data_IF_133892951095
#
_entry.id   IF_133892951095
#
_cell.length_a   1.000
_cell.length_b   1.000
_cell.length_c   1.000
_cell.angle_alpha   90.00
_cell.angle_beta   90.00
_cell.angle_gamma   90.00
#
_symmetry.space_group_name_H-M   'P 1'
#
loop_
_entity.id
_entity.type
_entity.pdbx_description
1 polymer ?
#
# COMPACT_ATOMS: atom_id res chain seq x y z
N UNK A 1 -16.98 -12.57 -12.09
CA UNK A 1 -15.76 -11.95 -11.01
C UNK A 1 -16.11 -12.02 -9.38
N UNK A 2 -16.57 -10.59 -9.22
CA UNK A 2 -17.10 -10.82 -8.10
C UNK A 2 -18.08 -11.57 -7.28
N UNK A 3 -18.93 -12.28 -8.11
CA UNK A 3 -19.75 -13.14 -7.52
C UNK A 3 -19.09 -14.64 -7.42
N UNK A 4 -18.18 -14.56 -7.76
CA UNK A 4 -17.26 -15.53 -7.74
C UNK A 4 -16.68 -16.00 -6.66
N UNK A 5 -16.18 -14.37 -5.98
CA UNK A 5 -15.64 -13.98 -4.98
C UNK A 5 -16.68 -14.48 -3.76
N UNK A 6 -17.99 -13.95 -3.46
CA UNK A 6 -18.59 -14.42 -2.62
C UNK A 6 -19.66 -15.50 -2.56
N UNK A 7 -19.43 -16.52 -3.52
CA UNK A 7 -20.21 -17.80 -3.37
C UNK A 7 -19.58 -18.89 -1.74
N UNK A 8 -20.79 -19.14 -1.62
CA UNK A 8 -20.38 -20.05 -0.57
C UNK A 8 -20.13 -21.63 -0.61
N UNK A 9 -20.04 -21.77 -2.14
CA UNK A 9 -20.09 -23.16 -1.86
C UNK A 9 -18.30 -23.51 -2.39
N UNK A 10 -18.07 -24.99 -2.07
CA UNK A 10 -16.28 -24.81 -2.28
C UNK A 10 -15.80 -25.43 -3.57
N UNK A 11 -16.45 -24.95 -4.45
CA UNK A 11 -15.97 -24.77 -6.11
C UNK A 11 -15.26 -23.42 -6.34
N UNK A 12 -14.43 -23.58 -7.20
CA UNK A 12 -13.57 -22.29 -7.63
C UNK A 12 -12.41 -22.07 -6.16
N UNK A 13 -11.68 -22.73 -5.51
CA UNK A 13 -10.79 -22.25 -4.24
C UNK A 13 -11.24 -21.65 -3.46
N UNK A 14 -12.78 -22.37 -2.95
CA UNK A 14 -13.41 -21.32 -1.54
C UNK A 14 -12.90 -21.25 -0.44
N UNK A 15 -11.42 -21.78 0.04
CA UNK A 15 -10.76 -22.10 1.55
C UNK A 15 -9.93 -20.66 1.04
N UNK A 16 -9.28 -20.22 -0.13
CA UNK A 16 -8.78 -19.11 -0.37
C UNK A 16 -9.41 -18.02 -0.26
N UNK A 17 -10.75 -18.21 -1.41
CA UNK A 17 -11.78 -16.94 -1.16
C UNK A 17 -11.63 -16.38 0.37
N UNK A 18 -12.71 -18.06 1.57
CA UNK A 18 -12.97 -17.33 2.78
C UNK A 18 -12.04 -16.77 3.18
N UNK A 19 -10.20 -17.33 3.31
CA UNK A 19 -9.23 -16.37 3.78
C UNK A 19 -8.87 -14.99 3.15
N UNK A 20 -9.60 -14.66 2.02
CA UNK A 20 -9.61 -13.72 1.39
C UNK A 20 -10.36 -12.37 2.15
N UNK A 21 -11.70 -13.10 2.36
CA UNK A 21 -12.72 -11.89 2.87
C UNK A 21 -12.59 -12.15 4.30
N UNK A 22 -12.25 -13.40 5.18
CA UNK A 22 -11.55 -12.53 6.21
C UNK A 22 -10.66 -11.71 6.74
N UNK A 23 -9.43 -12.08 6.28
CA UNK A 23 -8.88 -10.32 5.82
C UNK A 23 -9.14 -9.37 5.60
N UNK A 24 -10.21 -9.37 4.50
CA UNK A 24 -10.85 -8.02 4.08
C UNK A 24 -11.66 -7.50 5.02
N UNK A 25 -12.57 -8.67 5.88
CA UNK A 25 -13.14 -8.66 6.69
C UNK A 25 -12.67 -7.58 8.11
N UNK A 26 -11.24 -8.30 8.34
CA UNK A 26 -10.34 -7.55 9.15
C UNK A 26 -9.85 -6.09 9.06
N UNK A 27 -9.15 -6.22 7.69
CA UNK A 27 -9.52 -4.78 7.19
C UNK A 27 -10.69 -3.55 7.52
N UNK A 28 -11.83 -3.79 7.44
CA UNK A 28 -12.86 -2.95 7.57
C UNK A 28 -13.13 -2.72 8.94
N UNK A 29 -13.29 -3.94 9.51
CA UNK A 29 -13.68 -3.83 10.96
C UNK A 29 -12.17 -3.35 11.98
N UNK A 30 -11.16 -3.20 11.87
CA UNK A 30 -10.19 -2.56 11.90
C UNK A 30 -10.60 -1.45 12.96
N UNK A 31 -10.40 -1.12 14.51
CA UNK A 31 -9.76 -1.94 14.82
C UNK A 31 -9.47 -3.33 15.60
N UNK A 32 -11.01 -3.61 15.45
CA UNK A 32 -11.13 -4.60 16.79
C UNK A 32 -10.32 -6.00 16.37
N UNK A 33 -9.45 -6.63 15.35
CA UNK A 33 -8.85 -7.43 15.91
C UNK A 33 -7.48 -7.64 15.25
N UNK A 34 -7.10 -8.73 15.60
CA UNK A 34 -5.47 -8.87 16.00
C UNK A 34 -5.36 -8.46 14.40
N UNK A 35 -4.25 -7.78 14.67
CA UNK A 35 -3.64 -7.21 12.88
C UNK A 35 -2.70 -9.04 12.80
N UNK A 36 -2.73 -9.60 11.29
CA UNK A 36 -1.93 -10.45 10.95
C UNK A 36 -1.11 -9.95 9.39
N UNK A 37 0.18 -10.52 9.58
CA UNK A 37 0.35 -10.23 8.27
C UNK A 37 -0.33 -10.29 6.80
N UNK A 38 -0.93 -11.33 6.70
CA UNK A 38 -2.26 -11.23 5.60
C UNK A 38 -2.97 -9.86 5.64
N UNK A 39 -3.53 -9.52 6.36
CA UNK A 39 -4.31 -8.47 7.04
C UNK A 39 -3.64 -7.15 6.85
N UNK A 40 -2.55 -6.77 7.09
CA UNK A 40 -1.19 -5.56 7.21
C UNK A 40 -0.91 -5.59 5.06
N UNK A 41 -0.87 -6.88 4.73
CA UNK A 41 -0.50 -6.46 3.33
C UNK A 41 -1.32 -6.45 2.52
N UNK A 42 -2.79 -6.85 2.49
CA UNK A 42 -3.94 -6.54 2.23
C UNK A 42 -4.61 -5.84 2.25
N UNK A 43 -4.25 -4.80 3.70
CA UNK A 43 -4.56 -3.16 3.51
C UNK A 43 -3.62 -2.71 2.57
N UNK A 44 -2.73 -2.96 2.76
CA UNK A 44 -1.49 -2.40 1.53
C UNK A 44 -1.89 -2.51 -0.03
N UNK A 45 -2.58 -3.55 -0.07
CA UNK A 45 -3.18 -3.25 -2.22
C UNK A 45 -3.75 -2.67 -1.63
N UNK A 46 -5.56 -2.57 -1.03
CA UNK A 46 -6.59 -1.35 -0.59
C UNK A 46 -6.10 -0.13 -1.42
N UNK A 47 -4.76 0.12 -0.30
CA UNK A 47 -4.58 1.65 -0.72
C UNK A 47 -4.01 1.78 -2.26
N UNK A 48 -3.55 1.24 -3.20
CA UNK A 48 -3.46 1.16 -4.13
C UNK A 48 -4.27 1.20 -5.21
N UNK A 49 -5.69 0.88 -4.89
CA UNK A 49 -6.90 0.77 -5.76
C UNK A 49 -7.75 1.79 -5.36
N UNK A 50 -7.63 3.07 -4.82
CA UNK A 50 -8.41 4.16 -4.71
C UNK A 50 -8.75 4.72 -5.69
N UNK A 51 -8.08 4.77 -6.62
CA UNK A 51 -8.99 5.23 -7.70
C UNK A 51 -9.91 4.11 -8.46
N UNK A 52 -9.66 2.82 -8.66
CA UNK A 52 -10.39 2.06 -9.20
C UNK A 52 -11.59 1.77 -8.27
N UNK A 53 -11.44 2.73 -6.89
CA UNK A 53 -12.78 2.24 -6.00
C UNK A 53 -13.82 3.73 -6.44
N UNK A 54 -13.19 4.53 -6.50
CA UNK A 54 -13.88 5.85 -7.36
C UNK A 54 -14.28 5.79 -8.70
N UNK A 55 -13.49 4.77 -9.56
CA UNK A 55 -14.22 4.66 -11.12
C UNK A 55 -15.42 4.03 -10.97
N UNK A 56 -15.15 3.12 -9.48
CA UNK A 56 -16.67 1.86 -9.40
C UNK A 56 -17.58 3.27 -8.87
N UNK A 57 -17.58 3.73 -7.76
CA UNK A 57 -18.43 4.75 -7.48
C UNK A 57 -19.21 5.60 -8.67
N UNK A 58 -18.02 6.15 -9.72
CA UNK A 58 -18.68 7.15 -10.41
C UNK A 58 -19.80 5.98 -11.10
N UNK A 59 -19.38 4.86 -11.37
CA UNK A 59 -20.32 4.08 -12.43
C UNK A 59 -21.75 3.45 -11.83
N UNK A 60 -21.66 3.68 -10.35
CA UNK A 60 -22.95 3.13 -9.57
C UNK A 60 -23.86 4.59 -9.44
N UNK A 61 -23.08 5.80 -9.54
CA UNK A 61 -23.88 7.13 -9.99
C UNK A 61 -24.16 7.48 -11.24
N UNK A 62 -23.59 7.04 -12.19
CA UNK A 62 -24.09 7.02 -13.85
C UNK A 62 -25.41 6.30 -14.00
N UNK A 63 -25.01 5.03 -13.64
CA UNK A 63 -25.77 4.40 -14.18
C UNK A 63 -27.36 3.92 -13.43
N UNK A 64 -26.78 3.69 -11.58
CA UNK A 64 -27.89 4.10 -10.74
C UNK A 64 -28.71 4.99 -10.54
N UNK A 65 -28.35 6.46 -11.12
CA UNK A 65 -29.18 7.93 -11.14
C UNK A 65 -29.91 8.08 -12.47
N UNK A 66 -29.64 7.42 -13.01
CA UNK A 66 -29.94 7.13 -14.94
C UNK A 66 -29.56 8.81 -16.10
N UNK A 67 -28.00 9.01 -15.16
CA UNK A 67 -27.32 10.11 -15.64
C UNK A 67 -27.36 9.58 -17.03
N UNK A 68 -26.61 7.99 -17.37
CA UNK A 68 -26.61 7.82 -18.58
C UNK A 68 -27.68 7.93 -20.02
N UNK A 69 -28.52 7.92 -19.02
CA UNK A 69 -30.42 8.42 -20.33
C UNK A 69 -29.92 9.62 -20.94
N UNK A 70 -29.47 10.89 -19.88
CA UNK A 70 -29.40 11.97 -19.71
C UNK A 70 -27.81 12.78 -20.65
N UNK A 71 -26.98 11.79 -20.97
CA UNK A 71 -25.37 11.94 -21.60
C UNK A 71 -24.75 13.13 -20.79
N UNK A 72 -25.34 12.76 -19.20
CA UNK A 72 -24.95 13.88 -18.14
C UNK A 72 -23.99 13.12 -17.50
N UNK A 73 -22.33 13.73 -17.28
CA UNK A 73 -21.28 13.11 -16.59
C UNK A 73 -21.20 13.77 -15.39
N UNK A 74 -22.57 14.04 -14.70
CA UNK A 74 -21.65 15.79 -13.80
C UNK A 74 -22.35 14.82 -12.43
N UNK A 75 -22.61 13.37 -12.15
CA UNK A 75 -22.77 12.96 -10.68
C UNK A 75 -23.18 13.94 -9.84
N UNK A 76 -23.65 15.36 -9.96
CA UNK A 76 -23.52 15.97 -8.67
C UNK A 76 -24.67 16.53 -7.60
N UNK A 77 -24.61 15.29 -7.23
CA UNK A 77 -25.11 14.98 -5.77
C UNK A 77 -24.51 15.45 -4.73
N UNK A 78 -25.15 16.14 -3.67
CA UNK A 78 -24.38 16.38 -2.58
C UNK A 78 -24.01 14.90 -1.60
N UNK A 79 -24.63 13.94 -1.88
CA UNK A 79 -24.29 12.67 -1.06
C UNK A 79 -23.25 12.02 -2.44
N UNK A 80 -22.89 11.76 -3.33
CA UNK A 80 -22.03 11.76 -4.80
C UNK A 80 -20.38 12.15 -3.91
N UNK A 81 -20.63 13.91 -3.48
CA UNK A 81 -19.66 14.81 -2.78
C UNK A 81 -18.93 13.90 -1.72
N UNK A 82 -20.09 13.88 -0.76
CA UNK A 82 -19.54 13.13 0.40
C UNK A 82 -19.01 11.80 0.26
N UNK A 83 -19.19 10.59 -0.61
CA UNK A 83 -19.11 9.33 -0.79
C UNK A 83 -17.52 9.87 -1.40
N UNK A 84 -17.07 10.79 -1.98
CA UNK A 84 -16.09 10.42 -2.82
C UNK A 84 -15.06 10.97 -1.95
N UNK A 85 -15.06 11.56 -1.00
CA UNK A 85 -14.05 11.50 0.28
C UNK A 85 -14.30 10.07 1.13
N UNK A 86 -14.89 9.53 1.13
CA UNK A 86 -15.41 8.35 2.04
C UNK A 86 -14.34 7.48 1.56
N UNK A 87 -14.71 6.98 0.00
CA UNK A 87 -14.17 6.22 -0.73
C UNK A 87 -12.83 6.39 -1.12
N UNK A 88 -12.01 7.54 -0.50
CA UNK A 88 -11.01 7.88 -1.12
C UNK A 88 -10.13 7.61 0.36
N UNK A 89 -10.93 7.75 1.45
CA UNK A 89 -9.95 7.53 3.00
C UNK A 89 -9.85 6.63 3.60
N UNK A 90 -10.95 5.54 3.68
CA UNK A 90 -11.54 4.21 4.02
C UNK A 90 -9.72 3.07 4.09
N UNK A 91 -9.23 3.38 2.63
CA UNK A 91 -8.45 2.41 2.67
C UNK A 91 -6.84 2.77 3.60
N UNK A 92 -6.98 3.50 3.77
CA UNK A 92 -5.67 4.59 4.30
C UNK A 92 -6.14 4.39 6.23
N UNK A 93 -7.55 4.93 6.15
CA UNK A 93 -8.29 4.86 7.77
C UNK A 93 -7.77 3.50 8.59
N UNK A 94 -7.95 2.54 7.38
CA UNK A 94 -8.23 1.01 7.72
C UNK A 94 -6.66 0.75 8.52
N UNK A 95 -5.57 1.50 7.41
CA UNK A 95 -4.20 1.01 7.38
C UNK A 95 -3.82 1.74 9.01
N UNK A 96 -4.37 3.20 8.76
CA UNK A 96 -4.08 3.61 10.32
C UNK A 96 -4.88 3.23 11.50
N UNK A 97 -5.60 2.62 11.64
CA UNK A 97 -6.23 2.11 12.90
C UNK A 97 -5.48 0.57 12.93
N UNK A 98 -5.21 -0.36 12.05
CA UNK A 98 -4.36 -1.34 12.35
C UNK A 98 -3.12 -1.17 12.77
N UNK A 99 -2.74 -0.01 12.25
CA UNK A 99 -1.06 0.80 13.19
C UNK A 99 -1.05 0.96 14.07
N UNK A 100 -2.48 1.38 14.68
CA UNK A 100 -2.90 2.01 16.03
C UNK A 100 -3.08 0.98 17.22
N UNK A 101 -3.60 -0.03 16.45
CA UNK A 101 -3.73 -1.29 17.11
C UNK A 101 -2.89 -2.18 17.37
N UNK A 102 -1.32 -1.95 16.37
CA UNK A 102 -0.44 -2.68 16.87
C UNK A 102 0.21 -1.96 17.70
N UNK A 103 0.07 -0.44 17.59
CA UNK A 103 1.16 0.32 18.51
C UNK A 103 1.21 0.31 20.11
N UNK A 104 -0.73 -0.40 20.42
CA UNK A 104 -0.77 -0.86 21.62
C UNK A 104 -1.06 -1.79 22.38
N UNK A 105 -0.76 -3.33 21.28
CA UNK A 105 -1.04 -4.36 21.54
C UNK A 105 0.52 -4.98 21.22
N UNK A 106 1.88 -4.17 20.69
CA UNK A 106 2.91 -5.00 20.47
C UNK A 106 3.72 -3.85 21.32
N UNK A 107 3.10 -2.63 21.51
CA UNK A 107 4.06 -1.55 22.71
C UNK A 107 5.62 -0.81 21.46
N UNK A 108 5.23 -1.57 20.13
CA UNK A 108 6.17 -0.50 19.12
C UNK A 108 5.99 0.73 18.99
N UNK A 109 6.80 1.21 18.70
CA UNK A 109 6.63 2.93 18.43
C UNK A 109 7.01 2.88 17.12
N UNK A 110 8.03 2.08 16.22
CA UNK A 110 7.99 2.15 15.04
C UNK A 110 6.07 2.21 14.49
N UNK A 111 5.34 1.55 14.82
CA UNK A 111 4.14 1.02 14.40
C UNK A 111 3.20 2.24 14.52
N UNK A 112 3.64 3.46 15.29
CA UNK A 112 3.55 4.93 15.32
C UNK A 112 3.77 5.73 14.18
N UNK A 113 4.93 5.53 13.51
CA UNK A 113 5.19 5.91 12.21
C UNK A 113 5.10 5.19 11.67
N UNK A 114 4.44 4.50 11.37
CA UNK A 114 3.67 3.46 10.10
C UNK A 114 2.76 4.58 10.11
N UNK A 115 1.50 4.41 11.77
CA UNK A 115 0.46 5.46 11.51
C UNK A 115 0.55 6.65 10.47
N UNK A 116 1.91 7.38 11.12
CA UNK A 116 1.70 8.76 11.03
C UNK A 116 1.74 9.03 9.21
N UNK A 117 2.29 7.64 8.71
CA UNK A 117 2.37 7.20 7.35
C UNK A 117 0.94 7.75 6.70
N UNK A 118 0.20 6.98 7.03
CA UNK A 118 -0.88 6.83 6.63
C UNK A 118 -2.25 8.11 6.94
N UNK A 119 -2.02 8.62 8.39
CA UNK A 119 -2.69 9.69 8.55
C UNK A 119 -2.31 11.06 7.89
N UNK A 120 -0.58 11.18 7.49
CA UNK A 120 -0.52 12.36 6.62
C UNK A 120 -0.33 11.86 5.07
N UNK A 121 -0.87 10.58 4.35
CA UNK A 121 -1.70 10.26 3.27
C UNK A 121 -3.22 10.86 3.18
N UNK A 122 -4.06 10.45 4.41
CA UNK A 122 -5.44 11.18 4.70
C UNK A 122 -5.53 12.42 4.23
N UNK A 123 -4.75 13.07 5.26
CA UNK A 123 -4.90 14.63 5.05
C UNK A 123 -4.38 15.57 3.69
N UNK A 124 -3.68 14.30 2.84
CA UNK A 124 -2.80 14.88 1.57
C UNK A 124 -4.09 14.49 0.18
N UNK A 125 -4.85 13.30 1.13
CA UNK A 125 -6.12 13.34 0.52
C UNK A 125 -7.60 13.93 -0.04
N UNK A 126 -7.63 14.51 1.47
CA UNK A 126 -8.68 14.64 1.53
C UNK A 126 -8.45 16.23 1.08
N UNK A 127 -6.97 16.75 1.29
CA UNK A 127 -7.18 18.38 0.86
C UNK A 127 -7.36 18.44 -0.86
N UNK A 128 -6.64 16.77 -1.18
CA UNK A 128 -6.78 16.81 -3.25
C UNK A 128 -8.03 16.90 -3.71
N UNK A 129 -9.15 16.22 -2.79
CA UNK A 129 -10.38 15.92 -2.67
C UNK A 129 -11.25 17.27 -2.98
N UNK A 130 -10.85 17.50 -1.67
CA UNK A 130 -11.33 19.21 -1.39
C UNK A 130 -11.36 20.23 -2.73
N UNK A 131 -9.52 20.56 -3.18
CA UNK A 131 -9.15 21.24 -3.92
C UNK A 131 -10.45 20.59 -5.30
N UNK A 132 -10.35 18.99 -5.74
CA UNK A 132 -11.24 18.64 -7.03
C UNK A 132 -12.41 19.32 -7.00
N UNK A 133 -13.27 19.65 -5.60
CA UNK A 133 -14.82 19.64 -5.91
C UNK A 133 -14.49 21.76 -5.89
N UNK A 134 -13.42 22.63 -4.89
CA UNK A 134 -13.37 23.61 -4.69
C UNK A 134 -12.18 24.55 -5.96
N UNK A 135 -12.41 24.24 -6.97
CA UNK A 135 -11.35 24.58 -7.65
C UNK A 135 -10.90 26.11 -8.00
N UNK A 136 -11.72 26.56 -7.51
CA UNK A 136 -10.83 28.13 -7.25
C UNK A 136 -10.30 28.59 -6.00
N UNK A 137 -9.69 27.52 -5.15
CA UNK A 137 -9.13 27.96 -4.02
C UNK A 137 -7.70 27.45 -4.30
N UNK A 138 -6.80 28.56 -4.39
CA UNK A 138 -5.42 27.70 -4.91
C UNK A 138 -4.77 27.21 -3.60
N UNK A 139 -5.46 27.67 -2.15
CA UNK A 139 -4.96 27.06 -1.14
C UNK A 139 -5.05 25.72 -0.28
N UNK A 140 -6.19 25.12 -1.34
CA UNK A 140 -6.05 23.87 -0.91
C UNK A 140 -5.40 23.58 -2.07
N UNK A 141 -4.60 23.33 -3.38
CA UNK A 141 -4.18 22.85 -3.97
C UNK A 141 -2.36 22.82 -3.26
N UNK A 142 -1.87 24.28 -2.75
CA UNK A 142 -1.12 24.39 -2.05
C UNK A 142 -0.31 23.46 -0.98
N UNK A 143 -1.93 23.27 -0.25
CA UNK A 143 -1.78 22.77 0.91
C UNK A 143 -1.88 20.70 0.59
N UNK A 144 -2.92 20.89 -0.74
CA UNK A 144 -2.40 19.10 -0.59
C UNK A 144 -1.05 19.03 -1.75
N UNK A 145 -0.59 19.67 -2.24
CA UNK A 145 1.22 19.56 -2.40
C UNK A 145 1.77 19.54 -1.93
N UNK A 146 1.66 20.29 -0.61
CA UNK A 146 3.02 20.22 0.32
C UNK A 146 2.78 18.79 1.10
N UNK A 147 1.53 18.25 1.51
CA UNK A 147 0.86 17.24 2.77
C UNK A 147 1.48 15.94 1.39
N UNK A 148 1.06 16.32 0.22
CA UNK A 148 1.51 15.35 -0.37
C UNK A 148 3.34 14.52 -0.68
N UNK A 149 3.63 15.63 -1.27
CA UNK A 149 5.12 15.61 -0.98
C UNK A 149 5.92 14.70 0.26
N UNK A 150 5.33 15.50 1.57
CA UNK A 150 5.92 14.81 2.98
C UNK A 150 5.58 13.55 3.26
N UNK A 151 3.96 13.41 2.39
CA UNK A 151 3.89 11.60 2.52
C UNK A 151 4.30 10.83 1.62
N UNK A 152 4.68 11.48 0.76
CA UNK A 152 5.72 10.50 -0.21
C UNK A 152 7.37 10.72 -0.02
N UNK A 153 8.13 11.16 0.52
CA UNK A 153 8.75 10.93 0.86
C UNK A 153 9.10 10.65 2.15
N UNK A 154 8.04 10.76 3.47
CA UNK A 154 7.94 9.91 4.26
C UNK A 154 7.92 8.17 4.25
N UNK A 155 6.98 8.08 3.13
CA UNK A 155 6.52 6.99 2.88
C UNK A 155 7.44 5.98 2.05
N UNK A 156 8.49 6.61 0.88
CA UNK A 156 9.66 6.10 0.33
C UNK A 156 10.82 6.03 1.26
N UNK A 157 10.98 6.45 2.43
CA UNK A 157 11.42 6.12 3.51
C UNK A 157 11.06 4.95 4.00
N UNK A 158 10.13 4.55 4.46
CA UNK A 158 9.61 3.73 5.11
C UNK A 158 9.70 2.38 4.23
N UNK A 159 9.40 2.46 2.72
CA UNK A 159 9.14 1.30 1.95
C UNK A 159 10.88 0.87 1.68
N UNK A 160 11.79 1.44 1.70
CA UNK A 160 13.08 1.27 1.75
C UNK A 160 13.44 0.77 2.64
N UNK A 161 13.80 1.23 4.09
CA UNK A 161 13.73 1.15 5.52
C UNK A 161 13.31 0.22 6.16
N UNK A 162 12.19 -0.06 6.39
CA UNK A 162 11.26 -1.16 6.82
C UNK A 162 10.68 -2.22 6.12
N UNK A 163 10.45 -1.53 5.25
CA UNK A 163 9.39 -2.67 4.32
C UNK A 163 10.50 -3.54 3.61
N UNK A 164 11.22 -2.94 3.17
CA UNK A 164 12.76 -3.83 1.76
C UNK A 164 13.56 -4.34 3.29
N UNK A 165 13.88 -3.50 4.15
CA UNK A 165 15.07 -3.83 4.86
C UNK A 165 16.71 -3.16 4.57
N UNK A 166 16.35 -2.24 3.52
CA UNK A 166 17.49 -1.76 2.72
C UNK A 166 17.80 -0.53 3.41
N UNK A 167 18.92 0.64 3.13
CA UNK A 167 19.43 1.54 3.25
C UNK A 167 20.15 1.26 4.51
N UNK A 168 20.93 -0.36 4.76
CA UNK A 168 21.49 -0.16 6.13
C UNK A 168 23.12 -0.15 5.60
N UNK A 169 23.85 1.13 5.90
CA UNK A 169 24.97 1.44 5.99
C UNK A 169 25.79 0.81 6.48
N UNK A 170 25.43 -0.04 7.65
CA UNK A 170 26.54 -1.18 8.37
C UNK A 170 26.77 -2.64 7.98
N UNK A 171 26.12 -2.75 6.93
CA UNK A 171 26.34 -4.02 6.51
C UNK A 171 27.32 -4.70 5.06
N UNK A 172 27.32 -5.82 5.09
CA UNK A 172 28.84 -5.73 3.90
C UNK A 172 28.08 -5.12 3.05
N UNK A 173 27.55 -5.35 2.28
CA UNK A 173 26.79 -4.55 0.91
C UNK A 173 26.33 -3.26 1.27
N UNK A 174 27.19 -2.31 1.11
CA UNK A 174 26.91 -1.03 1.26
C UNK A 174 25.42 -0.77 1.09
N UNK A 175 24.28 -0.11 1.72
CA UNK A 175 23.40 0.10 1.33
C UNK A 175 22.02 -0.80 1.15
N UNK A 176 22.58 -2.22 1.02
CA UNK A 176 21.79 -3.31 0.94
C UNK A 176 21.98 -4.30 2.41
N UNK A 177 21.07 -5.21 2.38
CA UNK A 177 21.41 -6.73 3.20
C UNK A 177 22.12 -7.32 3.20
N UNK A 178 22.75 -8.19 4.00
CA UNK A 178 23.59 -9.07 4.42
C UNK A 178 22.88 -10.23 3.49
N UNK A 179 21.98 -10.58 3.32
CA UNK A 179 21.24 -11.62 3.04
C UNK A 179 20.81 -10.80 1.88
N UNK A 180 20.69 -11.67 0.59
CA UNK A 180 19.64 -11.23 -0.48
C UNK A 180 19.38 -12.61 -1.01
N UNK A 181 17.96 -12.70 -1.34
CA UNK A 181 17.49 -13.62 -2.36
C UNK A 181 17.75 -13.81 -3.97
N UNK A 182 17.53 -12.58 -4.12
CA UNK A 182 18.25 -12.50 -6.13
C UNK A 182 20.08 -11.93 -5.60
N UNK A 183 20.71 -12.88 -6.29
CA UNK A 183 22.52 -12.58 -6.52
C UNK A 183 22.68 -11.52 -7.04
N UNK A 184 21.58 -10.89 -7.89
CA UNK A 184 21.67 -9.22 -9.04
C UNK A 184 21.47 -8.27 -7.39
N UNK A 185 22.69 -7.71 -7.36
CA UNK A 185 22.46 -6.07 -6.90
C UNK A 185 21.73 -4.76 -7.08
N UNK A 186 21.99 -5.03 -9.06
CA UNK A 186 21.99 -4.04 -9.37
C UNK A 186 19.58 -4.48 -9.73
N UNK A 187 19.47 -5.53 -8.98
CA UNK A 187 17.85 -5.47 -9.43
C UNK A 187 17.14 -4.19 -8.18
N UNK A 188 18.06 -4.75 -7.11
CA UNK A 188 17.31 -3.73 -5.83
C UNK A 188 17.71 -2.13 -6.42
N UNK A 189 18.75 -1.91 -6.94
CA UNK A 189 18.75 -0.29 -6.61
C UNK A 189 17.73 0.25 -8.18
N UNK A 190 17.55 -0.77 -8.81
CA UNK A 190 16.75 -0.78 -9.92
C UNK A 190 15.11 -0.25 -9.10
N UNK A 191 14.92 -1.17 -8.83
CA UNK A 191 13.87 -1.28 -8.07
C UNK A 191 13.21 -0.39 -7.01
N UNK A 192 14.45 0.38 -6.41
CA UNK A 192 14.28 1.51 -5.65
C UNK A 192 14.43 2.92 -6.39
N UNK A 193 15.23 3.50 -7.33
CA UNK A 193 14.44 4.25 -8.45
C UNK A 193 13.13 4.05 -8.81
N UNK A 194 12.58 3.43 -9.22
CA UNK A 194 11.64 2.56 -10.09
C UNK A 194 10.28 3.15 -9.00
N UNK A 195 10.58 2.88 -7.67
CA UNK A 195 9.74 3.47 -6.71
C UNK A 195 9.62 4.51 -6.23
N UNK A 196 10.77 5.02 -6.04
CA UNK A 196 10.99 6.72 -6.23
C UNK A 196 10.06 7.64 -7.42
N UNK A 197 10.28 7.35 -8.67
CA UNK A 197 9.53 7.74 -9.84
C UNK A 197 8.05 7.24 -10.10
N UNK A 198 7.93 6.15 -9.57
CA UNK A 198 6.28 5.98 -9.41
C UNK A 198 5.48 6.47 -8.40
N UNK A 199 6.21 6.57 -7.27
CA UNK A 199 5.73 7.52 -6.06
C UNK A 199 5.70 9.03 -6.61
N UNK A 200 6.69 9.57 -6.86
CA UNK A 200 6.46 11.49 -7.47
C UNK A 200 5.29 11.28 -8.54
N UNK A 201 4.91 9.89 -10.05
CA UNK A 201 4.22 9.92 -10.55
C UNK A 201 2.73 10.11 -10.00
N UNK A 202 2.67 9.05 -8.77
CA UNK A 202 1.08 9.40 -8.14
C UNK A 202 0.73 10.93 -7.55
N UNK A 203 1.75 11.81 -6.98
CA UNK A 203 1.31 13.33 -6.96
C UNK A 203 1.30 13.92 -8.18
N UNK A 204 1.71 13.39 -9.22
CA UNK A 204 1.22 14.36 -10.33
C UNK A 204 -0.42 14.46 -10.21
N UNK A 205 -1.09 12.71 -10.49
CA UNK A 205 -2.28 13.01 -9.77
C UNK A 205 -2.96 13.82 -8.86
N UNK A 206 -2.16 14.30 -8.02
CA UNK A 206 -2.94 14.81 -7.10
C UNK A 206 -3.00 16.63 -6.81
N UNK A 207 -1.94 16.73 -8.17
CA UNK A 207 -1.65 18.19 -8.52
C UNK A 207 -2.11 18.86 -9.82
N UNK A 208 -3.04 17.74 -10.41
CA UNK A 208 -3.55 18.01 -11.99
C UNK A 208 -2.87 18.45 -13.04
N UNK A 209 -1.47 17.78 -12.69
CA UNK A 209 -1.00 18.64 -14.16
C UNK A 209 -1.53 18.40 -15.22
N UNK A 210 -1.69 19.73 -16.12
CA UNK A 210 -1.92 19.64 -17.44
C UNK A 210 -1.01 19.13 -18.57
N UNK A 211 -1.08 18.11 -19.00
CA UNK A 211 -0.08 17.50 -20.06
C UNK A 211 -1.14 18.04 -21.34
N UNK A 212 -0.75 19.00 -22.53
CA UNK A 212 -1.02 18.89 -23.73
C UNK A 212 -1.29 18.03 -24.48
N UNK A 213 -0.38 16.83 -24.34
CA UNK A 213 -0.36 15.57 -25.47
C UNK A 213 -1.56 14.70 -25.05
N UNK A 214 -2.05 14.68 -24.09
CA UNK A 214 -3.04 13.42 -23.38
C UNK A 214 -3.98 13.82 -22.50
N UNK A 215 -5.42 13.49 -22.98
CA UNK A 215 -6.47 13.65 -22.11
C UNK A 215 -6.65 13.42 -20.95
N UNK A 216 -7.24 13.94 -19.44
CA UNK A 216 -6.53 13.59 -18.12
C UNK A 216 -7.12 12.29 -18.03
N UNK A 217 -8.48 12.08 -18.19
CA UNK A 217 -8.27 10.57 -17.73
C UNK A 217 -7.41 9.38 -18.55
N UNK A 218 -6.90 9.23 -19.44
CA UNK A 218 -5.98 8.65 -19.86
C UNK A 218 -4.95 8.61 -19.34
N UNK A 219 -4.20 10.32 -18.45
CA UNK A 219 -3.43 9.88 -17.74
C UNK A 219 -3.72 9.61 -16.44
N UNK A 220 -4.58 9.70 -15.66
CA UNK A 220 -5.30 8.55 -14.71
C UNK A 220 -5.27 7.73 -14.56
N UNK A 221 -5.71 7.03 -15.76
CA UNK A 221 -5.62 5.54 -15.83
C UNK A 221 -4.31 5.28 -15.75
N UNK A 222 -3.27 5.78 -16.57
CA UNK A 222 -1.71 5.12 -16.82
C UNK A 222 -1.30 5.65 -15.74
N UNK A 223 -1.58 6.52 -14.96
CA UNK A 223 -1.13 6.17 -13.41
C UNK A 223 -1.47 5.50 -12.48
N UNK A 224 -2.75 5.49 -12.64
CA UNK A 224 -3.34 4.01 -11.98
C UNK A 224 -2.83 2.71 -12.06
N UNK A 225 -2.38 2.41 -13.28
CA UNK A 225 -1.71 0.84 -13.62
C UNK A 225 -0.67 0.91 -13.45
N UNK A 226 0.58 2.21 -13.40
CA UNK A 226 1.73 2.26 -12.95
C UNK A 226 1.66 1.77 -11.36
N UNK A 227 0.61 2.50 -10.53
CA UNK A 227 0.45 2.68 -8.98
C UNK A 227 -0.03 0.62 -8.99
N UNK A 228 -0.59 0.20 -9.68
CA UNK A 228 -0.06 -1.43 -9.68
C UNK A 228 0.88 -2.07 -9.56
N UNK A 229 1.58 -2.07 -10.90
CA UNK A 229 3.06 -2.20 -11.08
C UNK A 229 3.86 -2.24 -10.22
N UNK A 230 3.96 -0.83 -9.48
CA UNK A 230 4.85 -0.66 -8.33
C UNK A 230 4.19 -1.29 -6.87
N UNK A 231 3.13 -1.66 -6.78
CA UNK A 231 3.29 -2.46 -5.62
C UNK A 231 3.53 -3.67 -5.86
N UNK A 232 2.97 -4.57 -6.78
CA UNK A 232 3.87 -5.08 -7.65
C UNK A 232 5.09 -5.72 -6.91
N UNK A 233 6.08 -4.67 -7.60
CA UNK A 233 7.19 -4.86 -6.72
C UNK A 233 7.48 -5.11 -5.82
N UNK A 234 7.20 -4.12 -4.94
CA UNK A 234 7.29 -3.47 -3.40
C UNK A 234 6.67 -5.07 -2.89
N UNK A 235 5.51 -5.54 -3.27
CA UNK A 235 5.03 -6.88 -2.32
C UNK A 235 5.96 -8.30 -3.12
N UNK A 236 7.08 -8.60 -3.70
CA UNK A 236 8.23 -9.11 -3.55
C UNK A 236 8.79 -8.63 -3.09
N UNK A 237 9.85 -7.50 -2.44
CA UNK A 237 10.92 -7.56 -1.68
C UNK A 237 10.25 -7.41 -0.49
N UNK A 238 8.88 -6.83 -0.13
CA UNK A 238 8.35 -7.13 1.22
C UNK A 238 8.06 -8.25 1.47
N UNK A 239 7.70 -9.85 0.81
CA UNK A 239 7.88 -10.85 0.68
C UNK A 239 9.46 -11.08 1.25
N UNK A 240 10.17 -10.70 0.81
CA UNK A 240 11.60 -11.85 1.00
C UNK A 240 12.00 -10.78 1.93
N UNK A 241 11.48 -9.80 2.43
CA UNK A 241 12.51 -9.26 3.85
C UNK A 241 11.89 -9.72 4.80
N UNK A 242 10.41 -9.91 4.92
CA UNK A 242 9.63 -10.96 5.88
C UNK A 242 10.14 -12.25 5.98
N UNK A 243 10.47 -12.90 5.14
CA UNK A 243 11.26 -14.29 5.03
C UNK A 243 12.58 -13.93 5.56
N UNK A 244 13.36 -13.23 5.25
CA UNK A 244 14.88 -13.64 5.73
C UNK A 244 14.70 -13.34 6.97
N UNK A 245 14.07 -12.17 7.65
CA UNK A 245 13.72 -12.27 8.78
C UNK A 245 12.98 -13.01 9.62
N UNK A 246 11.89 -14.07 9.47
CA UNK A 246 11.35 -15.18 9.73
C UNK A 246 12.70 -15.80 10.06
N UNK A 247 13.45 -16.39 9.18
CA UNK A 247 14.38 -17.31 8.83
C UNK A 247 15.17 -16.64 10.36
N UNK A 248 15.53 -15.34 10.10
CA UNK A 248 17.24 -15.29 11.05
C UNK A 248 16.15 -14.90 12.49
N UNK A 249 15.69 -14.79 12.53
CA UNK A 249 14.63 -15.10 13.82
C UNK A 249 14.13 -16.28 14.78
N UNK A 250 14.73 -17.58 13.43
CA UNK A 250 14.00 -18.96 13.47
C UNK A 250 12.47 -19.50 13.92
N UNK A 251 11.79 -18.48 13.40
CA UNK A 251 10.17 -18.90 12.86
C UNK A 251 9.95 -20.11 11.83
N UNK A 252 10.29 -19.70 11.00
CA UNK A 252 10.25 -20.53 10.23
C UNK A 252 11.18 -22.19 10.10
N UNK A 253 11.54 -21.98 11.16
CA UNK A 253 12.59 -23.47 11.64
C UNK A 253 11.80 -24.45 12.48
N UNK A 254 11.83 -25.73 12.19
CA UNK A 254 11.00 -26.42 13.52
C UNK A 254 11.86 -26.78 14.85
N UNK A 255 13.22 -26.47 14.43
CA UNK A 255 14.20 -26.51 14.91
C UNK A 255 15.56 -25.64 15.52
N UNK A 256 15.17 -24.88 16.58
CA UNK A 256 16.07 -23.84 16.74
C UNK A 256 17.34 -24.96 17.44
N UNK A 257 18.60 -24.31 16.31
CA UNK A 257 19.94 -24.59 16.60
C UNK A 257 20.13 -24.38 18.56
N UNK A 258 20.74 -25.60 18.85
CA UNK A 258 20.87 -25.33 20.37
C UNK A 258 22.47 -24.30 20.60
N UNK A 259 22.37 -23.41 21.49
CA UNK A 259 23.20 -22.65 21.58
C UNK A 259 24.74 -23.39 21.87
N UNK A 260 24.91 -24.59 21.99
CA UNK A 260 25.75 -25.41 22.23
C UNK A 260 26.43 -26.05 20.66
N UNK A 261 26.39 -25.66 19.55
CA UNK A 261 26.90 -26.72 18.75
C UNK A 261 28.62 -26.06 18.81
N UNK A 262 29.13 -26.99 20.21
CA UNK A 262 30.63 -26.66 20.21
C UNK A 262 30.95 -26.94 18.45
N UNK A 263 31.94 -25.98 17.79
CA UNK A 263 32.94 -26.50 17.02
C UNK A 263 33.49 -28.10 16.94
N UNK A 264 33.16 -28.46 16.34
CA UNK A 264 33.34 -29.86 15.79
C UNK A 264 34.32 -29.47 14.48
N UNK A 265 35.56 -29.01 15.31
CA UNK A 265 37.16 -28.29 14.32
C UNK A 265 37.62 -29.39 15.74
N UNK A 266 38.27 -30.27 15.03
CA UNK A 266 39.53 -30.99 15.36
C UNK A 266 39.63 -32.11 14.45
N UNK A 267 40.40 -32.49 13.67
CA UNK A 267 41.00 -33.62 13.89
C UNK A 267 40.35 -35.42 13.62
N UNK A 268 40.30 -35.60 12.17
CA UNK A 268 40.69 -36.58 11.50
C UNK A 268 41.52 -36.27 10.43
N UNK A 269 42.60 -36.19 10.54
CA UNK A 269 44.01 -36.93 9.44
C UNK A 269 43.64 -38.45 9.59
N UNK A 270 42.80 -39.22 8.28
CA UNK A 270 43.72 -40.53 7.71
C UNK A 270 43.59 -40.53 6.41
#
# INVERSE_FOLDING_TARGET
MFVVLVLPFKFFYGSTRLFFLTSLFHCIAAPLYKVTLPDFFLGDQLTSQVQALRSIQFYICYYGWGDFRHRKNTCNTGSYKAFIFIVAVIPYLSRLLQCMRRLFEEKNPEQGWNGLKYFLTIVAVCLRTAYSIQKHQVAWRVLAAIFSVIAAIFSTWWDFVHDWGLLNRTSKNHWLRDKLLIPQKKVYFVAMILNVLLRFAWIQTVLDFKFSFMHKETMITVVASLEIIRRGIWNFFRLENEHLNNVGKYRAFKSVPLPFNYDEDEDKDD
#
